data_IF_004966871042
#
_entry.id   IF_004966871042
#
_cell.length_a   1.000
_cell.length_b   1.000
_cell.length_c   1.000
_cell.angle_alpha   90.00
_cell.angle_beta   90.00
_cell.angle_gamma   90.00
#
_symmetry.space_group_name_H-M   'P 1'
#
loop_
_entity.id
_entity.type
_entity.pdbx_description
1 polymer ?
#
# COMPACT_ATOMS: atom_id res chain seq x y z
N UNK A 1 -23.18 4.50 7.77
CA UNK A 1 -21.77 5.74 7.70
C UNK A 1 -21.34 5.41 9.08
N UNK A 2 -21.25 5.64 10.49
CA UNK A 2 -20.69 5.85 11.48
C UNK A 2 -19.50 4.81 11.41
N UNK A 3 -19.78 3.77 11.16
CA UNK A 3 -18.84 2.64 11.37
C UNK A 3 -17.70 2.13 10.08
N UNK A 4 -19.00 2.74 8.93
CA UNK A 4 -17.90 2.91 7.41
C UNK A 4 -16.87 4.05 7.82
N UNK A 5 -16.89 4.76 8.43
CA UNK A 5 -16.22 6.60 8.64
C UNK A 5 -15.10 5.42 9.83
N UNK A 6 -15.16 4.29 10.10
CA UNK A 6 -14.33 4.14 11.58
C UNK A 6 -13.25 2.92 11.09
N UNK A 7 -14.08 2.33 10.36
CA UNK A 7 -13.39 0.93 9.22
C UNK A 7 -12.08 1.54 8.39
N UNK A 8 -13.01 2.64 7.42
CA UNK A 8 -11.47 3.28 6.64
C UNK A 8 -10.72 4.07 7.25
N UNK A 9 -10.83 4.43 8.30
CA UNK A 9 -9.98 5.52 9.01
C UNK A 9 -8.94 4.07 9.89
N UNK A 10 -9.05 2.73 10.29
CA UNK A 10 -8.63 1.47 10.57
C UNK A 10 -7.79 1.61 9.70
N UNK A 11 -8.38 0.89 8.36
CA UNK A 11 -7.54 0.44 7.09
C UNK A 11 -6.75 1.47 6.16
N UNK A 12 -6.93 3.06 6.91
CA UNK A 12 -5.95 3.93 6.90
C UNK A 12 -4.93 4.05 7.27
N UNK A 13 -4.62 3.84 8.62
CA UNK A 13 -3.68 3.91 9.78
C UNK A 13 -3.17 2.69 9.59
N UNK A 14 -3.60 1.62 9.29
CA UNK A 14 -2.69 0.04 8.51
C UNK A 14 -1.96 0.02 7.48
N UNK A 15 -2.70 0.60 6.30
CA UNK A 15 -2.17 0.76 5.37
C UNK A 15 -0.58 2.10 5.26
N UNK A 16 -1.15 2.70 6.14
CA UNK A 16 -0.11 4.57 6.24
C UNK A 16 1.16 3.57 6.87
N UNK A 17 0.99 2.63 7.87
CA UNK A 17 2.27 1.85 8.20
C UNK A 17 3.05 1.02 6.98
N UNK A 18 2.07 -0.13 6.64
CA UNK A 18 2.83 -0.57 5.77
C UNK A 18 3.16 0.17 4.76
N UNK A 19 2.28 1.03 4.13
CA UNK A 19 2.96 1.82 2.60
C UNK A 19 4.36 2.88 2.96
N UNK A 20 4.17 2.84 3.84
CA UNK A 20 5.83 3.61 4.60
C UNK A 20 6.97 2.74 4.37
N UNK A 21 6.56 1.73 4.73
CA UNK A 21 7.69 0.85 3.69
C UNK A 21 7.66 0.81 2.63
N UNK A 22 6.94 0.36 1.74
CA UNK A 22 6.80 -0.41 0.11
C UNK A 22 6.98 1.11 -0.46
N UNK A 23 6.94 2.16 0.22
CA UNK A 23 7.10 3.59 -0.49
C UNK A 23 8.36 3.07 -0.04
N UNK A 24 9.11 3.51 0.45
CA UNK A 24 10.38 3.71 0.60
C UNK A 24 11.48 2.53 0.23
N UNK A 25 10.78 1.59 0.19
CA UNK A 25 11.75 0.53 -0.59
C UNK A 25 11.30 0.29 -2.22
N UNK A 26 10.65 0.91 -2.89
CA UNK A 26 10.20 1.01 -4.29
C UNK A 26 9.47 0.12 -4.84
N UNK A 27 8.37 -0.78 -3.87
CA UNK A 27 8.03 -1.72 -3.67
C UNK A 27 6.73 -1.67 -4.44
N UNK A 28 6.08 -0.57 -4.93
CA UNK A 28 4.46 -0.46 -4.87
C UNK A 28 4.22 -1.43 -5.62
N UNK A 29 4.45 -1.90 -6.61
CA UNK A 29 3.96 -3.28 -7.20
C UNK A 29 3.60 -4.60 -6.46
N UNK A 30 4.29 -4.57 -5.74
CA UNK A 30 4.36 -5.71 -4.63
C UNK A 30 2.92 -6.18 -3.94
N UNK A 31 2.51 -4.60 -3.37
CA UNK A 31 1.50 -4.46 -3.01
C UNK A 31 -0.05 -4.63 -3.91
N UNK A 32 0.33 -4.33 -5.31
CA UNK A 32 -0.27 -4.07 -6.39
C UNK A 32 -0.56 -5.76 -6.47
N UNK A 33 0.25 -6.10 -6.38
CA UNK A 33 0.75 -8.03 -6.89
C UNK A 33 -0.11 -9.33 -5.83
N UNK A 34 0.12 -8.17 -4.70
CA UNK A 34 -0.22 -9.00 -3.42
C UNK A 34 -1.84 -9.02 -3.74
N UNK A 35 -2.27 -7.63 -3.76
CA UNK A 35 -3.99 -7.24 -3.51
C UNK A 35 -4.58 -8.14 -4.74
N UNK A 36 -3.88 -8.17 -6.00
CA UNK A 36 -4.77 -9.03 -7.26
C UNK A 36 -4.25 -10.40 -6.83
N UNK A 37 -2.96 -10.87 -6.16
CA UNK A 37 -2.52 -12.53 -6.20
C UNK A 37 -3.30 -13.50 -5.01
N UNK A 38 -4.17 -12.27 -4.33
CA UNK A 38 -4.92 -13.11 -3.01
C UNK A 38 -6.56 -13.56 -4.13
N UNK A 39 -6.89 -13.07 -4.98
CA UNK A 39 -8.22 -13.03 -6.08
C UNK A 39 -8.49 -14.61 -6.10
N UNK A 40 -7.41 -15.29 -6.72
CA UNK A 40 -7.83 -16.98 -7.39
C UNK A 40 -8.29 -17.90 -5.55
N UNK A 41 -7.60 -17.56 -4.54
CA UNK A 41 -7.58 -17.86 -3.81
C UNK A 41 -8.93 -17.60 -2.96
N UNK A 42 -9.43 -16.27 -2.57
CA UNK A 42 -11.07 -16.22 -2.37
C UNK A 42 -11.78 -16.31 -2.97
N UNK A 43 -11.66 -16.95 -4.53
CA UNK A 43 -12.74 -16.92 -5.32
C UNK A 43 -12.88 -18.56 -5.10
N UNK A 44 -12.06 -19.64 -4.91
CA UNK A 44 -11.90 -20.78 -4.84
C UNK A 44 -12.21 -21.09 -3.75
N UNK A 45 -11.96 -20.09 -2.71
CA UNK A 45 -12.81 -20.43 -1.19
C UNK A 45 -14.45 -19.83 -0.90
N UNK A 46 -14.61 -19.14 -1.90
CA UNK A 46 -16.12 -18.78 -2.17
C UNK A 46 -17.04 -20.32 -2.85
N UNK A 47 -16.48 -20.57 -4.04
CA UNK A 47 -17.15 -21.81 -4.52
C UNK A 47 -17.13 -22.86 -3.79
N UNK A 48 -15.96 -23.67 -3.01
CA UNK A 48 -16.10 -24.30 -2.33
C UNK A 48 -16.54 -24.44 -0.89
N UNK A 49 -17.30 -23.29 -0.55
CA UNK A 49 -17.76 -22.22 0.53
C UNK A 49 -17.16 -22.72 1.90
N UNK A 50 -15.49 -22.16 1.93
CA UNK A 50 -14.51 -21.49 3.11
C UNK A 50 -14.83 -20.55 2.73
N UNK A 51 -13.67 -19.73 4.13
CA UNK A 51 -14.16 -18.46 4.90
C UNK A 51 -12.66 -17.67 3.19
N UNK A 52 -13.74 -16.88 2.97
CA UNK A 52 -12.71 -15.96 2.43
C UNK A 52 -11.31 -15.15 2.70
N UNK A 53 -11.13 -15.16 3.73
CA UNK A 53 -9.81 -15.13 4.77
C UNK A 53 -9.07 -16.19 4.81
N UNK A 54 -9.39 -17.39 4.54
CA UNK A 54 -8.89 -18.37 4.74
C UNK A 54 -8.31 -18.68 3.22
N UNK A 55 -9.18 -18.45 1.74
CA UNK A 55 -8.52 -18.08 0.76
C UNK A 55 -7.71 -16.71 0.56
N UNK A 56 -7.95 -15.89 0.98
CA UNK A 56 -7.42 -14.65 0.88
C UNK A 56 -5.86 -14.88 1.66
N UNK A 57 -5.32 -15.91 2.28
CA UNK A 57 -3.98 -15.92 3.00
C UNK A 57 -3.60 -17.10 2.23
N UNK A 58 -4.04 -18.30 1.72
CA UNK A 58 -3.55 -19.42 0.80
C UNK A 58 -3.46 -18.57 -0.40
N UNK A 59 -3.91 -17.37 -0.94
CA UNK A 59 -3.70 -16.90 -2.28
C UNK A 59 -1.98 -16.09 -2.16
N UNK A 60 -2.19 -15.52 -1.10
CA UNK A 60 -1.01 -14.60 -0.36
C UNK A 60 0.01 -15.44 -0.14
N UNK A 61 0.32 -16.62 0.03
CA UNK A 61 1.03 -17.19 0.31
C UNK A 61 1.70 -17.89 -0.78
N UNK A 62 0.99 -18.35 -1.77
CA UNK A 62 1.36 -18.66 -2.78
C UNK A 62 1.75 -17.65 -3.87
N UNK A 63 1.34 -16.49 -3.69
CA UNK A 63 1.97 -15.54 -4.62
C UNK A 63 3.49 -15.04 -4.10
N UNK A 64 3.74 -15.01 -3.03
CA UNK A 64 5.05 -14.73 -2.00
C UNK A 64 5.84 -16.13 -2.50
N UNK A 65 5.50 -16.93 -2.74
CA UNK A 65 6.67 -18.24 -2.42
C UNK A 65 6.08 -18.95 -4.18
N UNK A 66 5.23 -18.36 -4.66
CA UNK A 66 5.38 -18.48 -6.41
C UNK A 66 6.63 -17.05 -6.66
N UNK A 67 6.62 -15.95 -6.40
CA UNK A 67 7.86 -15.15 -6.68
C UNK A 67 9.14 -15.47 -6.17
N UNK A 68 9.50 -16.12 -4.79
CA UNK A 68 10.43 -16.41 -4.56
C UNK A 68 10.62 -17.50 -4.83
N UNK A 69 9.90 -18.11 -5.68
CA UNK A 69 10.53 -19.66 -6.34
C UNK A 69 10.83 -19.36 -7.87
N UNK A 70 10.44 -18.29 -8.16
CA UNK A 70 10.65 -17.89 -9.76
C UNK A 70 11.77 -16.98 -9.80
N UNK A 71 11.86 -16.07 -8.91
CA UNK A 71 13.06 -15.07 -8.90
C UNK A 71 14.28 -16.37 -8.53
N UNK A 72 14.42 -17.05 -7.93
CA UNK A 72 15.89 -18.17 -7.60
C UNK A 72 16.17 -19.15 -8.39
N UNK A 73 15.12 -19.72 -9.08
CA UNK A 73 14.85 -20.85 -10.27
C UNK A 73 15.34 -20.49 -11.35
N UNK A 74 14.80 -19.52 -11.53
CA UNK A 74 14.72 -18.52 -13.38
C UNK A 74 15.78 -17.62 -13.44
N UNK A 75 16.36 -17.06 -11.95
CA UNK A 75 16.99 -16.00 -12.05
C UNK A 75 16.76 -14.83 -12.70
N UNK A 76 15.43 -14.51 -12.87
CA UNK A 76 14.59 -13.05 -12.78
C UNK A 76 14.92 -12.28 -11.99
N UNK A 77 14.69 -11.13 -12.56
CA UNK A 77 14.48 -10.02 -11.71
C UNK A 77 13.12 -9.64 -10.71
N UNK A 78 13.58 -9.26 -9.75
CA UNK A 78 11.94 -9.24 -8.73
C UNK A 78 11.05 -8.45 -9.00
N UNK A 79 10.70 -7.47 -9.98
CA UNK A 79 9.80 -7.18 -10.53
C UNK A 79 9.33 -7.79 -11.81
N UNK A 80 10.40 -8.76 -12.70
CA UNK A 80 9.37 -9.46 -13.47
C UNK A 80 8.70 -10.38 -12.79
N UNK A 81 9.39 -11.22 -11.99
CA UNK A 81 8.49 -12.03 -11.29
C UNK A 81 7.21 -11.97 -10.78
N UNK A 82 7.46 -10.66 -9.96
CA UNK A 82 5.73 -10.03 -9.47
C UNK A 82 5.00 -9.83 -10.49
N UNK A 83 5.62 -9.64 -11.99
CA UNK A 83 4.41 -9.04 -12.97
C UNK A 83 4.34 -10.46 -13.17
N UNK A 84 4.95 -11.48 -13.97
CA UNK A 84 4.85 -12.43 -14.23
C UNK A 84 3.27 -13.24 -13.40
N UNK A 85 3.40 -13.02 -11.94
CA UNK A 85 2.98 -13.79 -10.98
C UNK A 85 1.58 -13.47 -11.10
N UNK A 86 2.00 -12.12 -10.94
CA UNK A 86 0.59 -10.81 -10.74
C UNK A 86 -0.21 -11.42 -11.96
N UNK A 87 0.30 -11.53 -13.55
CA UNK A 87 -1.04 -11.50 -14.88
C UNK A 87 -1.46 -12.96 -14.23
N UNK A 88 -0.84 -14.15 -14.16
CA UNK A 88 -0.95 -15.29 -14.03
C UNK A 88 -2.15 -15.44 -12.80
N UNK A 89 -1.86 -14.81 -11.56
CA UNK A 89 -2.78 -14.65 -10.38
C UNK A 89 -4.12 -14.18 -10.89
N UNK A 90 -4.46 -13.54 -11.28
CA UNK A 90 -5.01 -12.12 -12.09
C UNK A 90 -6.09 -13.04 -12.85
N UNK A 91 -5.10 -13.40 -13.92
CA UNK A 91 -6.30 -14.50 -14.68
C UNK A 91 -6.78 -15.40 -14.13
N UNK A 92 -6.17 -16.36 -13.55
CA UNK A 92 -6.69 -17.24 -12.75
C UNK A 92 -8.02 -17.37 -11.88
N UNK A 93 -7.95 -16.01 -11.13
CA UNK A 93 -8.87 -15.75 -10.18
C UNK A 93 -9.85 -14.83 -11.36
N UNK A 94 -9.79 -14.78 -12.35
CA UNK A 94 -11.10 -14.54 -13.60
C UNK A 94 -11.68 -15.67 -13.79
N UNK A 95 -10.55 -16.57 -14.19
CA UNK A 95 -11.16 -17.62 -14.97
C UNK A 95 -12.04 -18.80 -13.78
N UNK A 96 -11.62 -18.43 -12.34
CA UNK A 96 -12.01 -19.33 -11.41
C UNK A 96 -13.46 -18.83 -11.34
N UNK A 97 -13.37 -17.46 -11.19
CA UNK A 97 -14.80 -16.33 -10.88
C UNK A 97 -15.86 -16.41 -11.68
N UNK A 98 -15.71 -16.86 -13.35
CA UNK A 98 -16.19 -17.26 -14.22
C UNK A 98 -17.26 -18.12 -13.93
N UNK A 99 -16.66 -19.43 -13.39
CA UNK A 99 -18.13 -20.29 -12.86
C UNK A 99 -18.97 -20.29 -12.19
N UNK A 100 -19.12 -18.90 -11.13
CA UNK A 100 -19.96 -18.79 -10.51
C UNK A 100 -21.03 -18.01 -11.51
N UNK A 101 -22.10 -18.02 -10.86
CA UNK A 101 -23.84 -17.94 -11.15
C UNK A 101 -23.84 -16.00 -11.09
N UNK A 102 -23.14 -15.64 -10.25
CA UNK A 102 -23.21 -14.17 -9.97
C UNK A 102 -22.04 -13.52 -10.18
N UNK A 103 -21.08 -13.92 -11.42
CA UNK A 103 -19.86 -13.52 -11.30
C UNK A 103 -19.64 -12.02 -11.48
N UNK A 104 -20.35 -11.18 -12.36
CA UNK A 104 -20.41 -9.52 -12.18
C UNK A 104 -20.46 -9.23 -10.76
N UNK A 105 -21.71 -9.49 -10.17
CA UNK A 105 -21.68 -9.35 -8.59
C UNK A 105 -20.33 -9.99 -7.31
N UNK A 106 -19.97 -10.72 -7.87
CA UNK A 106 -18.92 -11.51 -6.74
C UNK A 106 -17.65 -10.52 -7.37
N UNK A 107 -16.96 -10.10 -8.58
CA UNK A 107 -16.07 -9.62 -8.81
C UNK A 107 -15.90 -8.16 -8.37
N UNK A 108 -16.97 -7.73 -8.70
CA UNK A 108 -17.36 -6.18 -8.43
C UNK A 108 -17.06 -6.25 -6.69
N UNK A 109 -17.66 -7.28 -6.32
CA UNK A 109 -17.62 -7.06 -4.36
C UNK A 109 -16.03 -7.24 -4.11
N UNK A 110 -15.52 -7.94 -4.74
CA UNK A 110 -14.10 -8.12 -4.31
C UNK A 110 -13.52 -7.03 -4.42
N UNK A 111 -13.21 -6.51 -5.54
CA UNK A 111 -12.47 -5.21 -6.50
C UNK A 111 -13.24 -3.94 -5.32
N UNK A 112 -14.16 -3.88 -5.25
CA UNK A 112 -14.68 -2.20 -4.52
C UNK A 112 -14.91 -2.98 -3.17
N UNK A 113 -15.19 -3.86 -2.64
CA UNK A 113 -15.43 -3.89 -1.25
C UNK A 113 -16.52 -3.51 -0.78
N UNK A 114 -17.54 -3.85 0.17
CA UNK A 114 -18.48 -3.23 0.65
C UNK A 114 -18.30 -2.25 1.84
N UNK A 115 -17.92 -1.28 2.26
CA UNK A 115 -17.37 -0.28 3.02
C UNK A 115 -18.67 0.21 3.81
N UNK A 116 -20.05 0.40 3.17
CA UNK A 116 -20.91 0.94 3.52
C UNK A 116 -21.70 -0.55 4.33
N UNK A 117 -21.32 -1.98 4.26
CA UNK A 117 -22.31 -2.59 4.97
C UNK A 117 -21.10 -3.07 6.24
N UNK A 118 -19.98 -3.02 6.56
CA UNK A 118 -19.38 -2.87 7.84
C UNK A 118 -19.92 -3.55 8.88
N UNK A 119 -19.78 -4.66 9.58
CA UNK A 119 -19.99 -4.80 10.85
C UNK A 119 -19.14 -4.34 11.89
N UNK A 120 -19.71 -4.92 13.01
CA UNK A 120 -18.62 -4.36 14.38
C UNK A 120 -17.30 -5.25 14.61
N UNK A 121 -18.29 -6.70 13.90
CA UNK A 121 -16.84 -7.74 13.92
C UNK A 121 -15.38 -7.64 13.14
N UNK A 122 -16.30 -7.12 11.69
CA UNK A 122 -15.04 -6.68 10.70
C UNK A 122 -14.02 -5.57 11.54
N UNK A 123 -14.64 -4.55 11.89
CA UNK A 123 -14.06 -3.35 12.60
C UNK A 123 -13.24 -3.87 13.86
N UNK A 124 -13.67 -4.98 14.62
CA UNK A 124 -12.63 -5.60 15.36
C UNK A 124 -11.19 -6.53 14.93
N UNK A 125 -11.90 -6.81 13.65
CA UNK A 125 -10.92 -7.69 12.50
C UNK A 125 -9.52 -6.84 11.93
N UNK A 126 -10.30 -5.88 11.75
CA UNK A 126 -8.88 -4.69 11.43
C UNK A 126 -8.81 -3.92 12.20
N UNK A 127 -9.00 -3.81 13.93
CA UNK A 127 -8.29 -3.30 14.60
C UNK A 127 -7.23 -4.32 15.31
N UNK A 128 -7.52 -5.10 15.11
CA UNK A 128 -6.80 -6.22 15.38
C UNK A 128 -5.38 -6.64 14.31
N UNK A 129 -5.60 -6.14 13.02
CA UNK A 129 -4.94 -6.36 12.14
C UNK A 129 -4.06 -4.90 12.30
N UNK A 130 -4.57 -4.35 12.62
CA UNK A 130 -3.48 -2.63 13.25
C UNK A 130 -2.85 -3.04 14.32
N UNK A 131 -3.24 -3.77 15.33
CA UNK A 131 -2.25 -3.83 15.86
C UNK A 131 -0.80 -4.85 15.82
N UNK A 132 -1.21 -5.40 14.91
CA UNK A 132 -0.34 -6.42 14.63
C UNK A 132 0.34 -6.07 13.64
N UNK A 133 0.20 -5.40 12.65
CA UNK A 133 1.00 -4.74 11.68
C UNK A 133 2.37 -3.66 12.27
N UNK A 134 1.21 -2.91 13.39
CA UNK A 134 1.88 -1.69 13.67
C UNK A 134 3.09 -2.28 15.25
N UNK A 135 2.85 -3.59 15.28
CA UNK A 135 3.82 -4.32 16.56
C UNK A 135 4.91 -4.64 15.44
N UNK A 136 4.96 -5.67 14.40
CA UNK A 136 5.73 -6.16 13.43
C UNK A 136 6.04 -5.01 12.81
N UNK A 137 5.91 -3.64 12.62
CA UNK A 137 6.17 -2.28 11.67
C UNK A 137 7.62 -1.79 12.95
N UNK A 138 6.91 -1.97 14.47
CA UNK A 138 8.01 -1.12 15.40
C UNK A 138 8.84 -1.79 16.37
N UNK A 139 9.11 -3.63 16.00
CA UNK A 139 10.11 -4.78 16.12
C UNK A 139 10.96 -4.23 15.46
N UNK A 140 10.69 -4.35 14.44
CA UNK A 140 11.03 -4.63 12.73
C UNK A 140 11.66 -2.81 12.32
N UNK A 141 11.57 -1.80 12.87
CA UNK A 141 11.73 -0.33 12.19
C UNK A 141 13.01 -0.54 12.20
N UNK A 142 14.37 -0.69 12.85
CA UNK A 142 15.59 -0.47 12.47
C UNK A 142 16.18 -1.19 11.20
N UNK A 143 15.79 -2.93 10.85
CA UNK A 143 16.31 -3.79 10.11
C UNK A 143 15.01 -3.03 8.94
N UNK A 144 13.99 -2.78 8.97
CA UNK A 144 13.77 -1.78 7.64
C UNK A 144 14.15 -0.98 7.12
N UNK A 145 14.29 0.03 8.52
CA UNK A 145 15.35 1.44 7.56
C UNK A 145 16.52 1.00 7.03
N UNK A 146 17.08 -0.08 7.56
CA UNK A 146 18.67 -0.73 7.09
C UNK A 146 18.68 -0.59 5.51
N UNK A 147 17.47 -1.55 5.58
CA UNK A 147 17.35 -2.04 3.98
C UNK A 147 16.29 -1.50 3.33
N UNK A 148 16.09 -0.14 3.32
CA UNK A 148 15.49 0.49 2.56
C UNK A 148 16.63 1.93 2.23
N UNK A 149 17.83 1.79 3.00
CA UNK A 149 18.88 1.96 2.17
C UNK A 149 20.09 1.64 1.45
N UNK A 150 20.40 0.25 2.02
CA UNK A 150 21.34 -0.83 0.95
C UNK A 150 21.23 -2.31 1.95
N UNK A 151 20.71 -3.34 1.01
CA UNK A 151 20.69 -4.69 1.73
C UNK A 151 22.31 -5.18 1.86
N UNK A 152 23.07 -4.33 1.59
CA UNK A 152 24.34 -4.99 2.49
C UNK A 152 24.83 -4.12 3.53
N UNK A 153 24.09 -3.12 3.86
CA UNK A 153 24.18 -1.88 5.31
C UNK A 153 23.28 -3.13 6.15
N UNK A 154 22.05 -3.79 5.92
CA UNK A 154 21.54 -4.05 6.63
C UNK A 154 22.81 -5.48 7.37
N UNK A 155 23.07 -6.58 6.23
CA UNK A 155 23.64 -8.17 6.61
C UNK A 155 25.27 -7.40 7.62
N UNK A 156 26.24 -5.94 7.08
CA UNK A 156 27.23 -5.64 7.86
C UNK A 156 26.43 -5.41 9.37
N UNK A 157 25.10 -5.25 9.90
CA UNK A 157 24.50 -4.89 10.99
C UNK A 157 24.20 -5.51 11.43
N UNK A 158 24.11 -6.67 11.36
CA UNK A 158 23.94 -8.36 11.67
C UNK A 158 22.28 -8.69 11.52
N UNK A 159 21.77 -7.61 10.48
CA UNK A 159 20.13 -8.42 9.85
C UNK A 159 20.62 -9.33 8.78
N UNK A 160 19.55 -10.15 8.70
CA UNK A 160 19.02 -11.14 7.83
C UNK A 160 18.33 -10.10 6.58
N UNK A 161 18.99 -9.54 5.43
CA UNK A 161 17.90 -9.15 4.47
C UNK A 161 17.00 -9.66 3.94
N UNK A 162 17.31 -11.08 3.99
CA UNK A 162 16.07 -11.90 3.11
C UNK A 162 14.66 -12.29 4.30
N UNK A 163 14.96 -12.70 5.61
CA UNK A 163 13.88 -12.54 6.20
C UNK A 163 13.46 -11.09 6.67
N UNK A 164 14.22 -10.18 6.45
CA UNK A 164 13.08 -8.74 7.12
C UNK A 164 12.50 -8.93 5.78
N UNK A 165 12.91 -8.85 4.84
CA UNK A 165 12.33 -8.51 3.33
C UNK A 165 11.07 -9.43 2.98
N UNK A 166 11.27 -11.02 3.95
CA UNK A 166 9.56 -12.04 3.85
C UNK A 166 8.66 -10.95 4.96
N UNK A 167 9.51 -11.01 6.21
CA UNK A 167 8.61 -9.88 7.48
C UNK A 167 7.96 -9.21 6.36
N UNK A 168 8.47 -7.94 6.21
CA UNK A 168 7.64 -6.53 5.12
C UNK A 168 6.97 -7.21 4.74
N UNK A 169 6.59 -8.09 3.37
CA UNK A 169 6.14 -8.91 2.88
C UNK A 169 4.96 -9.54 3.15
N UNK A 170 5.18 -10.04 4.22
CA UNK A 170 3.95 -10.83 5.23
C UNK A 170 3.18 -9.82 5.82
N UNK A 171 3.79 -8.53 6.68
CA UNK A 171 3.23 -7.53 7.08
C UNK A 171 1.91 -6.88 6.04
N UNK A 172 3.06 -6.54 4.72
CA UNK A 172 1.88 -6.06 3.50
C UNK A 172 0.65 -7.24 3.12
N UNK A 173 0.72 -8.22 3.34
CA UNK A 173 0.10 -9.18 2.99
C UNK A 173 -1.78 -9.55 4.17
N UNK A 174 -0.84 -8.98 5.48
CA UNK A 174 -1.74 -9.21 6.65
C UNK A 174 -2.61 -7.93 6.50
N UNK A 175 -2.20 -6.75 5.76
CA UNK A 175 -2.84 -5.39 5.61
C UNK A 175 -4.05 -5.31 4.36
N UNK A 176 -3.43 -6.41 3.14
CA UNK A 176 -4.15 -6.21 2.31
C UNK A 176 -5.27 -7.29 2.49
N UNK A 177 -4.91 -8.73 3.33
CA UNK A 177 -6.00 -9.60 3.54
C UNK A 177 -7.00 -8.92 4.39
N UNK A 178 -6.78 -8.23 5.75
CA UNK A 178 -7.57 -7.60 6.95
C UNK A 178 -8.56 -6.71 6.47
N UNK A 179 -7.79 -6.18 5.07
CA UNK A 179 -8.56 -4.89 4.42
C UNK A 179 -9.55 -5.20 3.44
N UNK A 180 -9.32 -6.29 2.87
CA UNK A 180 -10.18 -6.84 1.17
C UNK A 180 -11.53 -6.55 1.48
N UNK A 181 -12.19 -7.18 2.46
CA UNK A 181 -13.45 -7.96 2.86
C UNK A 181 -14.47 -5.93 3.14
N UNK A 182 -13.25 -5.55 4.00
CA UNK A 182 -13.95 -3.59 4.27
C UNK A 182 -14.27 -2.96 3.19
N UNK A 183 -12.90 -2.92 2.30
CA UNK A 183 -12.84 -1.80 1.15
C UNK A 183 -12.34 -2.41 -0.07
N UNK A 184 -12.26 -3.61 -0.48
CA UNK A 184 -12.10 -4.15 -1.72
C UNK A 184 -10.40 -4.06 -2.07
N UNK A 185 -9.98 -4.77 -3.17
CA UNK A 185 -8.81 -4.77 -3.60
C UNK A 185 -8.00 -3.32 -4.00
N UNK A 186 -8.85 -2.53 -4.77
CA UNK A 186 -8.44 -1.03 -5.40
C UNK A 186 -8.37 -0.63 -4.63
N UNK A 187 -9.01 -0.23 -3.31
CA UNK A 187 -9.17 1.23 -2.05
C UNK A 187 -7.65 0.39 -1.23
N UNK A 188 -7.60 -0.53 -1.03
CA UNK A 188 -6.35 -0.99 -0.07
C UNK A 188 -4.95 -0.56 -1.21
N UNK A 189 -4.85 -1.05 -2.03
CA UNK A 189 -3.66 -0.22 -3.10
C UNK A 189 -3.38 1.32 -2.86
N UNK A 190 -4.43 1.51 -3.52
CA UNK A 190 -4.71 3.33 -3.23
C UNK A 190 -4.10 4.14 -1.92
N UNK A 191 -4.80 3.33 -0.80
CA UNK A 191 -4.76 3.57 0.44
C UNK A 191 -3.28 3.38 1.28
N UNK A 192 -2.41 2.21 0.41
CA UNK A 192 -0.87 2.15 0.51
C UNK A 192 -0.34 2.96 0.18
N UNK A 193 -0.29 3.30 -1.03
CA UNK A 193 0.95 4.09 -1.90
C UNK A 193 0.18 5.64 -1.58
N UNK A 194 -0.84 6.12 -1.98
CA UNK A 194 -0.74 7.59 -2.50
C UNK A 194 -0.52 8.36 -0.97
N UNK A 195 -1.54 7.81 0.10
CA UNK A 195 -0.80 8.29 1.63
C UNK A 195 0.09 8.49 2.31
N UNK A 196 0.96 7.54 1.70
CA UNK A 196 2.59 6.88 1.97
C UNK A 196 3.31 7.93 1.25
N UNK A 197 3.32 8.41 -0.07
CA UNK A 197 3.78 8.90 -1.23
C UNK A 197 3.84 10.23 -0.65
N UNK A 198 2.60 10.95 -0.20
CA UNK A 198 2.14 12.15 0.35
C UNK A 198 3.25 12.60 1.73
N UNK A 199 3.44 11.58 2.48
CA UNK A 199 4.12 11.50 3.72
C UNK A 199 5.59 11.95 3.52
N UNK A 200 5.78 11.20 2.32
CA UNK A 200 7.88 10.94 2.02
C UNK A 200 7.89 12.29 1.34
N UNK A 201 6.88 13.48 0.67
CA UNK A 201 7.60 14.55 0.26
C UNK A 201 7.25 15.92 1.30
N UNK A 202 6.91 15.34 2.96
CA UNK A 202 7.40 16.33 3.85
C UNK A 202 8.07 15.65 4.88
N UNK A 203 8.35 14.30 5.24
CA UNK A 203 8.46 13.99 6.57
C UNK A 203 10.32 13.80 5.95
N UNK A 204 11.13 14.31 7.31
CA UNK A 204 12.45 13.69 7.41
C UNK A 204 12.90 12.54 8.22
N UNK A 205 11.37 11.80 8.62
CA UNK A 205 11.99 10.46 9.52
C UNK A 205 10.83 9.91 9.54
N UNK A 206 11.06 8.40 9.69
CA UNK A 206 9.85 7.57 9.33
C UNK A 206 8.22 7.51 10.14
N UNK A 207 8.79 7.85 11.36
CA UNK A 207 7.58 8.19 12.51
C UNK A 207 6.61 9.62 11.96
N UNK A 208 7.52 10.47 11.71
CA UNK A 208 6.84 11.51 10.50
C UNK A 208 6.07 10.81 9.32
N UNK A 209 6.59 10.38 8.59
CA UNK A 209 6.41 9.94 7.40
C UNK A 209 4.67 9.01 8.18
N UNK A 210 5.02 8.14 8.89
CA UNK A 210 3.50 7.10 8.58
C UNK A 210 2.08 8.24 9.66
N UNK A 211 2.80 9.61 9.97
CA UNK A 211 1.84 9.91 10.92
C UNK A 211 1.53 10.93 9.66
N UNK A 212 1.25 11.37 8.71
CA UNK A 212 1.21 12.26 7.37
C UNK A 212 0.28 11.22 7.03
N UNK A 213 1.08 9.88 6.42
CA UNK A 213 0.35 9.25 5.60
C UNK A 213 -0.86 8.61 6.55
N UNK A 214 -1.00 8.28 7.83
CA UNK A 214 -2.41 7.94 8.28
C UNK A 214 -2.89 9.36 8.61
N UNK A 215 -2.61 10.58 8.76
CA UNK A 215 -3.52 12.04 8.19
C UNK A 215 -4.04 12.04 6.97
N UNK A 216 -3.61 11.69 6.38
CA UNK A 216 -3.95 12.41 4.57
C UNK A 216 -4.99 10.95 4.29
N UNK A 217 -4.62 9.57 4.74
CA UNK A 217 -5.61 8.72 4.51
C UNK A 217 -7.21 8.68 5.22
N UNK A 218 -6.90 8.67 6.45
CA UNK A 218 -8.27 9.55 7.37
C UNK A 218 -9.26 10.55 6.31
N UNK A 219 -8.13 11.69 6.47
CA UNK A 219 -8.69 13.08 5.44
C UNK A 219 -9.30 12.60 4.59
N UNK A 220 -8.63 11.59 3.78
CA UNK A 220 -9.34 11.13 2.08
C UNK A 220 -10.51 10.25 2.55
N UNK A 221 -10.12 9.65 3.31
CA UNK A 221 -11.23 8.41 4.08
C UNK A 221 -12.71 9.00 4.20
N UNK A 222 -12.18 10.37 5.21
CA UNK A 222 -13.66 11.50 5.31
C UNK A 222 -14.27 11.94 4.35
N UNK A 223 -13.45 12.83 3.40
CA UNK A 223 -14.13 13.71 2.14
C UNK A 223 -14.24 12.74 1.70
N UNK A 224 -13.79 11.70 1.10
CA UNK A 224 -14.10 10.47 0.25
C UNK A 224 -15.54 9.95 0.38
N UNK A 225 -15.98 9.22 1.52
CA UNK A 225 -17.27 9.08 2.12
C UNK A 225 -18.47 10.39 2.15
N UNK A 226 -17.92 11.38 2.14
CA UNK A 226 -18.42 12.62 1.79
C UNK A 226 -19.22 12.52 0.19
N UNK A 227 -18.16 12.69 -0.73
CA UNK A 227 -18.36 12.40 -1.95
C UNK A 227 -19.24 11.66 -2.15
N UNK A 228 -18.92 10.61 -1.74
CA UNK A 228 -20.07 9.13 -2.16
C UNK A 228 -21.23 9.14 -2.12
N UNK A 229 -21.28 9.60 -0.70
CA UNK A 229 -22.96 9.68 0.30
C UNK A 229 -23.58 10.83 -0.78
N UNK A 230 -22.93 12.41 -1.21
CA UNK A 230 -24.23 13.04 -1.99
C UNK A 230 -24.02 12.96 -3.27
N UNK A 231 -23.35 12.49 -4.36
CA UNK A 231 -22.90 11.99 -5.62
C UNK A 231 -23.46 10.61 -6.11
N UNK A 232 -24.07 9.54 -5.00
CA UNK A 232 -24.28 8.39 -4.79
C UNK A 232 -23.23 7.34 -6.21
N UNK A 233 -21.79 8.05 -5.84
CA UNK A 233 -20.73 7.31 -6.15
C UNK A 233 -20.03 6.15 -4.92
N UNK A 234 -19.00 5.15 -5.74
CA UNK A 234 -18.90 4.27 -5.32
C UNK A 234 -18.06 5.08 -4.42
N UNK A 235 -18.26 4.23 -3.10
CA UNK A 235 -17.46 4.74 -1.55
C UNK A 235 -15.72 4.65 -1.72
N UNK A 236 -15.39 3.09 -2.43
CA UNK A 236 -14.03 3.09 -2.45
C UNK A 236 -13.23 3.77 -3.74
N UNK A 237 -13.86 3.76 -4.72
CA UNK A 237 -13.01 5.13 -5.83
C UNK A 237 -13.16 6.21 -5.34
N UNK A 238 -13.92 6.69 -4.42
CA UNK A 238 -14.02 8.25 -4.46
C UNK A 238 -13.16 8.46 -3.23
N UNK A 239 -12.43 7.31 -2.38
CA UNK A 239 -11.61 7.98 -1.47
C UNK A 239 -10.52 7.64 -1.84
N UNK A 240 -10.13 6.55 -3.11
CA UNK A 240 -8.68 6.41 -3.65
C UNK A 240 -8.63 7.72 -4.02
N UNK A 241 -9.46 8.28 -5.45
CA UNK A 241 -9.50 9.44 -6.06
C UNK A 241 -9.09 10.92 -5.04
N UNK A 242 -9.56 11.01 -3.96
CA UNK A 242 -9.41 11.45 -3.10
C UNK A 242 -7.98 11.61 -2.68
N UNK A 243 -7.55 10.46 -2.21
CA UNK A 243 -6.22 10.38 -2.07
C UNK A 243 -5.30 10.77 -2.41
N UNK A 244 -5.27 10.27 -4.33
CA UNK A 244 -4.19 10.78 -5.27
C UNK A 244 -4.59 12.23 -5.56
N UNK A 245 -5.63 13.12 -5.10
CA UNK A 245 -5.65 14.14 -5.45
C UNK A 245 -5.12 14.76 -4.57
N UNK A 246 -5.47 14.37 -3.27
CA UNK A 246 -4.22 15.57 -2.21
C UNK A 246 -2.93 14.75 -2.04
N UNK A 247 -2.47 13.81 -2.85
CA UNK A 247 -1.26 13.72 -3.07
C UNK A 247 -0.83 14.94 -4.25
N UNK A 248 -1.38 14.67 -5.45
CA UNK A 248 -1.32 15.27 -6.62
C UNK A 248 -1.32 16.50 -6.35
N UNK A 249 -2.04 17.72 -5.51
CA UNK A 249 -1.68 18.90 -4.97
C UNK A 249 -0.63 19.00 -3.84
N UNK A 250 -0.16 17.87 -3.46
CA UNK A 250 0.84 18.12 -2.26
C UNK A 250 2.15 18.26 -3.37
N UNK A 251 2.11 17.23 -4.31
CA UNK A 251 3.81 17.17 -5.03
C UNK A 251 3.78 18.58 -6.03
N UNK A 252 2.48 19.15 -6.38
CA UNK A 252 2.85 20.12 -6.80
C UNK A 252 2.91 21.67 -6.35
N UNK A 253 2.58 21.43 -5.12
CA UNK A 253 2.93 22.53 -4.19
C UNK A 253 4.21 22.60 -3.58
N UNK A 254 4.52 21.56 -3.18
CA UNK A 254 6.27 20.97 -2.98
C UNK A 254 6.91 21.72 -4.31
N UNK A 255 6.94 20.67 -5.20
CA UNK A 255 8.00 21.75 -6.50
C UNK A 255 7.87 23.40 -6.61
N UNK A 256 6.81 24.15 -6.25
CA UNK A 256 6.41 25.16 -6.07
C UNK A 256 7.39 25.96 -5.14
N UNK A 257 7.28 25.44 -4.11
CA UNK A 257 8.15 25.62 -3.24
C UNK A 257 9.51 25.58 -3.25
N UNK A 258 10.37 24.73 -3.72
CA UNK A 258 11.13 24.55 -4.26
C UNK A 258 12.07 25.32 -5.33
N UNK A 259 10.95 25.78 -6.03
CA UNK A 259 11.38 26.39 -7.37
C UNK A 259 11.70 27.68 -6.73
N UNK A 260 10.78 28.51 -6.12
CA UNK A 260 11.12 30.04 -5.76
C UNK A 260 12.17 29.78 -4.36
N UNK A 261 12.96 28.99 -3.62
CA UNK A 261 13.92 28.56 -3.31
C UNK A 261 15.14 28.97 -3.43
N UNK A 262 15.12 28.19 -4.78
CA UNK A 262 16.43 28.57 -5.60
C UNK A 262 16.48 29.67 -6.28
N UNK A 263 15.56 30.98 -6.80
CA UNK A 263 15.65 31.92 -7.68
C UNK A 263 16.34 32.73 -6.12
N UNK A 264 16.70 32.75 -4.77
CA UNK A 264 16.96 33.64 -3.75
C UNK A 264 18.83 33.70 -3.82
N UNK A 265 19.43 32.10 -4.19
CA UNK A 265 21.02 32.12 -3.82
C UNK A 265 21.76 32.36 -5.20
N UNK A 266 20.45 32.59 -6.51
CA UNK A 266 21.20 33.14 -8.03
C UNK A 266 22.01 34.74 -7.83
N UNK A 267 21.72 35.33 -6.77
CA UNK A 267 22.04 36.69 -6.15
C UNK A 267 22.73 37.08 -5.72
N UNK A 268 24.06 36.13 -5.03
CA UNK A 268 24.91 36.76 -3.90
C UNK A 268 26.21 36.14 -4.40
N UNK A 269 26.68 36.44 -5.12
CA UNK A 269 27.89 36.08 -6.02
C UNK A 269 28.71 37.20 -6.71
N UNK A 270 29.19 38.20 -6.10
CA UNK A 270 29.62 39.53 -6.90
C UNK A 270 31.19 38.78 -7.54
N UNK A 271 30.87 38.68 -8.86
CA UNK A 271 32.15 38.54 -9.79
C UNK A 271 33.54 38.95 -9.30
N UNK A 272 34.57 39.01 -8.06
CA UNK A 272 35.55 39.54 -7.93
C UNK A 272 36.81 39.12 -9.24
N UNK A 273 36.36 40.34 -10.22
CA UNK A 273 37.66 40.29 -11.16
C UNK A 273 39.17 40.66 -10.40
N UNK A 274 39.87 39.45 -10.30
CA UNK A 274 41.24 40.27 -9.89
C UNK A 274 42.00 40.05 -11.12
N UNK A 275 42.33 41.50 -11.44
CA UNK A 275 43.49 41.48 -12.42
C UNK A 275 44.65 41.00 -11.68
N UNK A 276 45.37 39.90 -12.02
CA UNK A 276 46.99 40.20 -12.14
C UNK A 276 47.93 40.62 -13.06
N UNK A 277 47.79 41.84 -12.74
CA UNK A 277 49.51 43.01 -13.29
C UNK A 277 50.33 42.22 -13.17
N UNK A 278 51.50 41.58 -13.97
CA UNK A 278 53.31 41.60 -14.55
C UNK A 278 53.51 40.25 -14.49
#
# INVERSE_FOLDING_TARGET
>A
MRLALFGGILVACTCAIAGTFVVLRGLAFVGDALAHGVLPGIATAMLLGFSGILGAAIGAAVMMGGVSIVTRKFRLSGDTAIGLLFVGMLSLGVVITSRSTSFVGDLARILFGELLGITTTDLAWQFAALVIVGAIAFVSRRPFLLLSVDDGLARTSGFSARLFHNVMLTMVAITVIASFQTVGTLLVLGMLIAPAATGSLFARRIESMMLIAALVGSLSTYIGLLISYHYDLAAGASIVLTAVAIFAISATANEIRKSRGHDHHDHEHPHVHGEIHV
#
